data_IF_999237093054
#
_entry.id   IF_999237093054
#
_cell.length_a   1.000
_cell.length_b   1.000
_cell.length_c   1.000
_cell.angle_alpha   90.00
_cell.angle_beta   90.00
_cell.angle_gamma   90.00
#
_symmetry.space_group_name_H-M   'P 1'
#
loop_
_entity.id
_entity.type
_entity.pdbx_description
1 polymer ?
#
# COMPACT_ATOMS: atom_id res chain seq x y z
N UNK A 1 -7.45 0.70 0.59
CA UNK A 1 -5.83 0.83 0.53
C UNK A 1 -5.28 -0.33 1.05
N UNK A 2 -4.44 -0.72 0.13
CA UNK A 2 -3.46 -2.07 0.77
C UNK A 2 -2.00 -1.58 0.09
N UNK A 3 -0.70 -1.52 0.49
CA UNK A 3 0.16 -1.78 -0.01
C UNK A 3 1.07 -2.34 0.47
N UNK A 4 2.08 -3.06 -0.82
CA UNK A 4 2.33 -4.05 -0.33
C UNK A 4 4.28 -3.78 -0.93
N UNK A 5 5.25 -4.92 -0.70
CA UNK A 5 6.25 -4.52 -0.75
C UNK A 5 6.94 -6.35 -1.14
N UNK A 6 7.63 -6.20 -2.48
CA UNK A 6 8.32 -7.22 -2.61
C UNK A 6 9.56 -7.48 -3.80
N UNK A 7 10.21 -8.26 -3.94
CA UNK A 7 11.31 -8.59 -4.59
C UNK A 7 11.11 -9.49 -6.39
N UNK A 8 9.56 -9.98 -6.32
CA UNK A 8 9.08 -10.65 -7.21
C UNK A 8 8.09 -9.54 -7.97
N UNK A 9 7.85 -9.42 -9.25
CA UNK A 9 7.17 -8.45 -9.93
C UNK A 9 5.27 -8.77 -10.48
N UNK A 10 5.50 -10.31 -9.92
CA UNK A 10 4.48 -10.85 -9.85
C UNK A 10 3.64 -10.70 -8.36
N UNK A 11 4.28 -10.08 -7.45
CA UNK A 11 3.60 -10.22 -5.89
C UNK A 11 2.98 -11.71 -5.45
N UNK A 12 3.89 -12.94 -6.03
CA UNK A 12 3.29 -14.33 -5.75
C UNK A 12 4.24 -15.21 -4.34
N UNK A 13 5.46 -14.35 -4.24
CA UNK A 13 6.23 -14.72 -3.21
C UNK A 13 7.06 -13.52 -2.29
N UNK A 14 7.45 -13.92 -1.13
CA UNK A 14 8.10 -13.32 -0.49
C UNK A 14 7.33 -11.12 -0.28
N UNK A 15 5.91 -11.42 -0.10
CA UNK A 15 4.90 -10.05 0.15
C UNK A 15 4.63 -9.89 1.15
N UNK A 16 5.74 -8.63 1.23
CA UNK A 16 5.25 -7.89 2.81
C UNK A 16 4.05 -6.49 2.77
N UNK A 17 3.16 -6.98 3.84
CA UNK A 17 1.83 -5.99 3.13
C UNK A 17 2.52 -4.53 4.62
N UNK A 18 2.61 -3.58 3.99
CA UNK A 18 3.65 -2.52 5.04
C UNK A 18 2.11 -1.67 5.59
N UNK A 19 1.27 -1.30 4.85
CA UNK A 19 -0.20 -0.81 5.16
C UNK A 19 -1.54 -1.67 4.78
N UNK A 20 -2.17 -1.90 5.08
CA UNK A 20 -3.68 -2.20 5.16
C UNK A 20 -5.02 -1.90 6.16
N UNK A 21 -5.88 -0.90 4.99
CA UNK A 21 -6.94 -0.33 5.56
C UNK A 21 -8.09 -0.93 5.48
N UNK A 22 -8.31 -2.73 4.54
CA UNK A 22 -9.01 -2.95 4.52
C UNK A 22 -9.77 -4.02 5.64
N UNK A 23 -10.50 -3.46 6.33
CA UNK A 23 -11.13 -4.08 7.49
C UNK A 23 -12.09 -5.27 7.53
N UNK A 24 -12.77 -4.93 6.07
CA UNK A 24 -13.66 -6.08 5.54
C UNK A 24 -12.77 -7.19 4.96
N UNK A 25 -12.05 -6.70 4.00
CA UNK A 25 -10.57 -7.95 3.44
C UNK A 25 -11.66 -8.12 2.26
N UNK A 26 -12.28 -7.32 1.39
CA UNK A 26 -12.79 -7.46 0.10
C UNK A 26 -12.05 -7.33 -0.94
N UNK A 27 -10.41 -7.12 -0.67
CA UNK A 27 -9.18 -6.95 -1.75
C UNK A 27 -9.44 -8.54 -1.84
N UNK A 28 -9.28 -9.08 -0.71
CA UNK A 28 -9.37 -11.19 -1.10
C UNK A 28 -7.53 -10.89 -0.58
N UNK A 29 -7.08 -9.77 0.17
CA UNK A 29 -5.73 -9.68 0.36
C UNK A 29 -5.32 -10.04 1.73
N UNK A 30 -6.41 -10.45 2.35
CA UNK A 30 -6.77 -10.31 4.01
C UNK A 30 -6.92 -9.13 4.83
N UNK A 31 -7.77 -9.33 5.92
CA UNK A 31 -8.30 -8.31 6.68
C UNK A 31 -7.04 -7.56 7.09
N UNK A 32 -7.30 -6.05 7.27
CA UNK A 32 -6.69 -5.19 7.57
C UNK A 32 -6.94 -4.57 8.99
N UNK A 33 -6.04 -4.27 9.45
CA UNK A 33 -5.81 -3.58 10.77
C UNK A 33 -5.49 -1.88 10.80
N UNK A 34 -5.08 -1.24 9.93
CA UNK A 34 -4.72 -0.52 9.92
C UNK A 34 -6.12 0.75 9.90
N UNK A 35 -6.03 1.70 10.25
CA UNK A 35 -6.49 2.97 10.56
C UNK A 35 -7.01 3.90 9.31
N UNK A 36 -8.22 4.00 8.39
CA UNK A 36 -8.51 4.49 7.32
C UNK A 36 -7.69 5.24 6.46
N UNK A 37 -7.68 4.98 5.66
CA UNK A 37 -6.63 5.99 4.62
C UNK A 37 -7.19 7.66 3.83
N UNK A 38 -6.60 8.59 4.66
CA UNK A 38 -7.46 10.00 4.83
C UNK A 38 -6.51 10.77 4.42
N UNK A 39 -6.80 11.28 2.53
CA UNK A 39 -6.39 11.75 1.98
C UNK A 39 -5.98 13.41 2.31
N UNK A 40 -4.64 13.82 2.52
CA UNK A 40 -4.71 15.59 3.18
C UNK A 40 -3.34 16.01 2.32
N UNK A 41 -3.48 17.10 2.19
CA UNK A 41 -2.28 18.24 1.29
C UNK A 41 -0.81 17.45 2.02
N UNK A 42 -0.83 16.88 2.69
CA UNK A 42 0.29 15.97 3.25
C UNK A 42 0.37 15.05 2.95
N UNK A 43 -0.28 14.45 1.98
CA UNK A 43 -0.43 13.00 1.89
C UNK A 43 -0.53 12.10 3.32
N UNK A 44 -0.32 10.46 2.82
CA UNK A 44 -0.42 9.92 4.15
C UNK A 44 0.86 9.10 4.17
N UNK A 45 1.99 9.32 4.84
CA UNK A 45 3.01 8.76 5.61
C UNK A 45 3.09 7.27 5.75
N UNK A 46 3.37 6.08 5.35
CA UNK A 46 3.64 5.31 5.69
C UNK A 46 4.72 4.39 6.14
N UNK A 47 5.19 4.23 7.28
CA UNK A 47 6.02 3.54 7.52
C UNK A 47 6.74 2.27 7.13
N UNK A 48 7.49 2.42 6.24
CA UNK A 48 7.83 0.76 6.07
C UNK A 48 8.73 -0.08 6.57
N UNK A 49 9.22 0.60 7.78
CA UNK A 49 10.00 -0.28 8.69
C UNK A 49 11.32 -1.17 8.29
N UNK A 50 11.79 -0.59 6.96
CA UNK A 50 12.84 -0.57 6.78
C UNK A 50 12.76 -2.27 5.92
N UNK A 51 11.76 -2.21 5.69
CA UNK A 51 11.19 -3.69 4.63
C UNK A 51 11.66 -3.62 3.28
N UNK A 52 13.04 -4.88 2.91
CA UNK A 52 13.92 -5.07 1.59
C UNK A 52 12.88 -5.05 0.27
N UNK A 53 12.61 -4.51 -0.58
CA UNK A 53 12.26 -5.15 -2.05
C UNK A 53 12.49 -4.04 -3.04
N UNK A 54 12.12 -4.84 -4.03
CA UNK A 54 11.96 -4.22 -5.50
C UNK A 54 11.04 -3.36 -6.25
N UNK A 55 9.73 -3.95 -5.82
CA UNK A 55 8.55 -3.73 -5.96
C UNK A 55 7.79 -3.01 -4.94
N UNK A 56 6.92 -1.83 -5.07
CA UNK A 56 6.02 -1.75 -4.46
C UNK A 56 4.34 -1.36 -5.36
N UNK A 57 3.63 -2.10 -4.63
CA UNK A 57 2.07 -1.84 -5.23
C UNK A 57 1.27 -1.23 -4.18
N UNK A 58 0.56 -1.60 -5.11
CA UNK A 58 -0.86 -0.26 -3.97
C UNK A 58 -2.39 -0.74 -4.31
N UNK A 59 -3.03 -0.75 -3.84
CA UNK A 59 -4.36 -1.61 -4.17
C UNK A 59 -5.43 -0.81 -3.42
N UNK A 60 -6.54 -0.59 -4.41
CA UNK A 60 -7.86 0.66 -3.82
C UNK A 60 -9.01 -0.17 -4.66
N UNK A 61 -9.78 0.35 -3.95
CA UNK A 61 -11.40 0.07 -4.38
C UNK A 61 -12.40 1.26 -4.52
N UNK A 62 -11.50 2.21 -5.06
CA UNK A 62 -12.42 3.60 -5.62
C UNK A 62 -12.40 4.20 -4.09
N UNK A 63 -13.42 5.17 -4.07
CA UNK A 63 -13.08 6.62 -2.36
C UNK A 63 -14.69 6.77 -2.00
N UNK A 64 -14.70 7.34 -1.16
CA UNK A 64 -15.94 7.88 -0.42
C UNK A 64 -16.74 9.03 -1.51
N UNK A 65 -16.51 9.15 -2.61
CA UNK A 65 -16.99 10.20 -3.17
C UNK A 65 -17.46 9.63 -4.80
N UNK A 66 -16.51 8.64 -5.37
CA UNK A 66 -16.58 7.64 -6.26
C UNK A 66 -15.75 6.54 -6.61
N UNK A 67 -16.78 5.89 -8.00
CA UNK A 67 -15.80 4.62 -7.74
C UNK A 67 -14.21 4.54 -8.42
N UNK A 68 -13.84 5.91 -8.81
CA UNK A 68 -12.69 5.94 -8.71
C UNK A 68 -11.54 5.62 -7.98
N UNK A 69 -10.06 5.37 -8.42
CA UNK A 69 -8.70 5.21 -7.58
C UNK A 69 -8.36 6.71 -7.76
N UNK A 70 -7.59 7.03 -6.92
CA UNK A 70 -7.19 8.57 -7.14
C UNK A 70 -5.92 9.03 -6.69
N UNK A 71 -4.79 9.16 -7.57
CA UNK A 71 -3.63 9.46 -6.73
C UNK A 71 -2.93 10.58 -7.62
N UNK A 72 -2.75 11.64 -6.92
CA UNK A 72 -1.83 12.75 -7.70
C UNK A 72 -0.17 12.26 -7.82
N UNK A 73 0.11 11.69 -6.70
CA UNK A 73 1.66 11.10 -6.44
C UNK A 73 1.88 10.30 -5.42
N UNK A 74 2.85 9.41 -5.70
CA UNK A 74 3.23 8.68 -5.16
C UNK A 74 4.97 8.68 -4.40
N UNK A 75 5.08 8.32 -3.47
CA UNK A 75 6.80 8.60 -3.51
C UNK A 75 7.41 7.51 -2.50
N UNK A 76 8.26 7.07 -3.19
CA UNK A 76 9.29 5.93 -2.67
C UNK A 76 10.00 5.85 -2.24
N UNK A 77 10.52 6.07 -0.65
CA UNK A 77 12.22 6.22 -0.07
C UNK A 77 12.46 4.95 0.37
N UNK A 78 13.84 4.76 0.02
CA UNK A 78 14.74 3.90 0.25
C UNK A 78 15.94 4.34 0.14
N UNK A 79 16.81 2.67 0.40
CA UNK A 79 18.35 2.96 0.13
C UNK A 79 18.51 1.85 -0.29
N UNK A 80 19.94 1.78 -1.22
CA UNK A 80 20.14 0.73 -1.63
C UNK A 80 20.22 -0.08 -0.79
N UNK A 81 19.69 -1.54 -1.29
CA UNK A 81 20.01 -2.77 -0.18
C UNK A 81 21.04 -3.16 -0.99
N UNK A 82 22.37 -3.37 0.18
CA UNK A 82 23.44 -4.20 0.13
C UNK A 82 23.61 -5.75 -0.65
#
# INVERSE_FOLDING_TARGET
>A
VIVQVSDDPAFSKDVTTIFNNDYAGDLGLGKGADMAYIETYQGKLINAKGVKGRYVRLYSNGNTTSKMNHYIEVEVFGKPAA
#
